data_IF_521404115196
#
_entry.id   IF_521404115196
#
_cell.length_a   1.000
_cell.length_b   1.000
_cell.length_c   1.000
_cell.angle_alpha   90.00
_cell.angle_beta   90.00
_cell.angle_gamma   90.00
#
_symmetry.space_group_name_H-M   'P 1'
#
loop_
_entity.id
_entity.type
_entity.pdbx_description
1 polymer ?
#
# COMPACT_ATOMS: atom_id res chain seq x y z
N UNK A 1 20.58 2.59 -12.50
CA UNK A 1 19.47 1.56 -12.06
C UNK A 1 18.52 0.69 -12.83
N UNK A 2 18.32 0.23 -12.07
CA UNK A 2 17.53 -0.47 -13.13
C UNK A 2 15.80 -0.22 -12.27
N UNK A 3 15.00 -0.46 -13.45
CA UNK A 3 13.46 -0.13 -13.43
C UNK A 3 12.90 -0.73 -12.43
N UNK A 4 13.49 -2.14 -12.07
CA UNK A 4 13.57 -3.14 -11.16
C UNK A 4 13.56 -2.70 -10.02
N UNK A 5 15.12 -2.06 -9.71
CA UNK A 5 15.47 -1.50 -8.67
C UNK A 5 14.80 -0.27 -8.08
N UNK A 6 14.50 0.81 -8.76
CA UNK A 6 13.57 1.74 -8.35
C UNK A 6 12.03 1.53 -8.06
N UNK A 7 11.22 0.37 -8.40
CA UNK A 7 9.80 0.40 -7.70
C UNK A 7 9.98 -0.26 -6.68
N UNK A 8 11.06 -1.39 -6.37
CA UNK A 8 11.80 -1.81 -5.23
C UNK A 8 11.90 -0.71 -3.95
N UNK A 9 12.45 0.56 -4.30
CA UNK A 9 12.86 1.49 -3.58
C UNK A 9 11.67 1.99 -2.93
N UNK A 10 10.67 2.78 -4.31
CA UNK A 10 9.31 2.81 -4.07
C UNK A 10 8.76 2.09 -2.81
N UNK A 11 8.38 0.71 -3.19
CA UNK A 11 7.72 0.02 -2.25
C UNK A 11 8.00 -0.16 -1.04
N UNK A 12 9.69 -0.29 -0.66
CA UNK A 12 10.53 -0.03 0.48
C UNK A 12 10.02 1.43 1.33
N UNK A 13 10.15 2.78 0.01
CA UNK A 13 9.60 3.68 0.87
C UNK A 13 8.09 4.13 1.04
N UNK A 14 7.27 3.16 0.92
CA UNK A 14 5.88 3.34 1.03
C UNK A 14 5.75 2.33 1.88
N UNK A 15 6.25 1.11 2.45
CA UNK A 15 6.00 0.45 3.34
C UNK A 15 6.74 1.38 5.02
N UNK A 16 8.00 1.96 4.69
CA UNK A 16 9.01 2.50 6.22
C UNK A 16 7.90 3.54 6.50
N UNK A 17 7.61 4.29 5.68
CA UNK A 17 6.39 5.24 5.73
C UNK A 17 5.01 4.60 6.68
N UNK A 18 4.46 3.87 6.05
CA UNK A 18 3.61 2.92 6.17
C UNK A 18 3.42 2.71 7.72
N UNK A 19 4.75 1.57 8.27
CA UNK A 19 4.83 1.72 9.44
C UNK A 19 5.54 2.95 10.65
N UNK A 20 5.96 4.06 10.36
CA UNK A 20 6.12 5.28 10.87
C UNK A 20 4.45 5.48 10.69
N UNK A 21 3.69 5.59 10.42
CA UNK A 21 2.29 6.22 10.27
C UNK A 21 1.37 5.68 10.99
N UNK A 22 1.23 4.29 11.15
CA UNK A 22 0.41 3.26 11.34
C UNK A 22 1.24 3.21 12.97
N UNK A 23 2.43 3.25 13.01
CA UNK A 23 2.79 3.40 14.80
C UNK A 23 2.52 4.94 15.66
N UNK A 24 3.09 6.21 14.61
CA UNK A 24 2.71 7.17 15.62
C UNK A 24 1.02 7.77 15.49
N UNK A 25 -0.03 7.12 14.34
CA UNK A 25 -1.30 8.22 14.04
C UNK A 25 -2.07 6.43 13.83
N UNK A 26 -2.13 5.84 14.88
CA UNK A 26 -2.85 4.65 15.04
C UNK A 26 -4.71 4.64 14.54
N UNK A 27 -5.21 5.82 15.09
CA UNK A 27 -6.73 6.24 15.03
C UNK A 27 -6.90 6.45 13.40
N UNK A 28 -6.08 7.70 13.20
CA UNK A 28 -6.04 7.83 11.68
C UNK A 28 -5.49 6.60 10.68
N UNK A 29 -4.62 6.06 10.73
CA UNK A 29 -4.52 4.81 10.04
C UNK A 29 -5.49 4.18 9.69
N UNK A 30 -6.09 3.63 10.76
CA UNK A 30 -7.34 2.81 10.87
C UNK A 30 -8.38 3.14 9.98
N UNK A 31 -8.95 4.83 10.36
CA UNK A 31 -9.72 5.66 9.18
C UNK A 31 -9.70 5.12 7.76
N UNK A 32 -8.73 5.50 7.44
CA UNK A 32 -7.68 5.22 6.77
C UNK A 32 -7.73 4.20 5.81
N UNK A 33 -7.35 3.51 6.10
CA UNK A 33 -7.51 2.08 5.78
C UNK A 33 -8.54 1.42 4.40
N UNK A 34 -9.67 1.28 4.99
CA UNK A 34 -10.71 0.96 4.41
C UNK A 34 -10.94 2.03 3.38
N UNK A 35 -10.70 2.99 3.07
CA UNK A 35 -10.93 4.17 2.05
C UNK A 35 -9.42 3.81 1.10
N UNK A 36 -8.38 3.79 1.30
CA UNK A 36 -7.07 3.74 0.68
C UNK A 36 -7.31 2.03 0.58
N UNK A 37 -7.63 1.54 0.92
CA UNK A 37 -7.62 -0.01 0.37
C UNK A 37 -8.98 -0.40 -0.50
N UNK A 38 -9.99 0.39 -0.40
CA UNK A 38 -11.08 0.20 -1.73
C UNK A 38 -10.73 0.88 -2.73
N UNK A 39 -9.87 2.27 -2.53
CA UNK A 39 -9.55 2.91 -3.50
C UNK A 39 -8.82 2.49 -4.72
N UNK A 40 -7.65 2.08 -4.18
CA UNK A 40 -6.36 1.31 -4.52
C UNK A 40 -6.96 0.05 -5.15
N UNK A 41 -7.99 -0.98 -4.59
CA UNK A 41 -8.69 -2.28 -5.29
C UNK A 41 -9.36 -2.29 -6.46
N UNK A 42 -10.52 -1.05 -6.13
CA UNK A 42 -11.13 -0.61 -7.13
C UNK A 42 -10.46 0.11 -8.41
N UNK A 43 -9.16 0.77 -8.35
CA UNK A 43 -8.64 1.64 -8.93
C UNK A 43 -7.66 0.73 -9.89
N UNK A 44 -7.44 -0.08 -9.09
CA UNK A 44 -6.40 -1.92 -10.03
C UNK A 44 -7.34 -2.53 -10.78
N UNK A 45 -8.96 -2.92 -10.06
CA UNK A 45 -9.57 -4.03 -11.04
C UNK A 45 -9.80 -3.16 -12.23
N UNK A 46 -10.49 -1.76 -12.28
CA UNK A 46 -10.89 -0.91 -13.23
C UNK A 46 -9.72 -1.08 -14.48
N UNK A 47 -8.90 -0.60 -14.10
CA UNK A 47 -7.51 -0.34 -14.96
C UNK A 47 -7.33 -1.76 -15.51
N UNK A 48 -7.07 -2.91 -14.60
CA UNK A 48 -6.83 -4.22 -14.90
C UNK A 48 -7.72 -5.03 -15.77
N UNK A 49 -8.93 -4.60 -16.03
CA UNK A 49 -10.04 -4.91 -16.56
C UNK A 49 -9.91 -3.73 -18.17
N UNK A 50 -9.78 -2.32 -18.24
CA UNK A 50 -9.44 -2.00 -19.42
C UNK A 50 -8.36 -1.95 -20.13
N UNK A 51 -7.04 -2.34 -19.55
CA UNK A 51 -5.95 -2.63 -19.90
C UNK A 51 -6.20 -4.32 -20.86
N UNK A 52 -6.80 -4.79 -19.82
CA UNK A 52 -6.76 -6.66 -20.89
C UNK A 52 -8.01 -6.59 -22.12
N UNK A 53 -8.02 -5.48 -22.90
CA UNK A 53 -8.06 -5.46 -24.09
C UNK A 53 -7.33 -4.78 -25.06
N UNK A 54 -6.41 -4.41 -24.50
CA UNK A 54 -5.25 -3.97 -25.17
C UNK A 54 -3.91 -4.98 -24.61
N UNK A 55 -3.03 -5.33 -25.73
CA UNK A 55 -1.75 -6.34 -25.13
C UNK A 55 -0.20 -5.67 -24.45
N UNK A 56 -0.93 -4.35 -23.81
CA UNK A 56 0.01 -4.09 -22.70
C UNK A 56 -0.08 -4.73 -21.17
N UNK A 57 1.63 -4.57 -20.73
CA UNK A 57 1.24 -5.51 -19.54
C UNK A 57 0.91 -4.19 -18.63
N UNK A 58 0.50 -4.44 -17.14
CA UNK A 58 -0.15 -3.54 -16.12
C UNK A 58 0.93 -2.93 -15.86
N UNK A 59 2.71 -3.66 -16.09
CA UNK A 59 3.74 -3.28 -15.47
C UNK A 59 4.46 -1.93 -16.36
N UNK A 60 3.96 -1.98 -17.30
CA UNK A 60 4.08 -0.86 -18.77
C UNK A 60 3.18 0.60 -18.13
N UNK A 61 2.32 0.99 -17.33
CA UNK A 61 1.83 1.71 -16.71
C UNK A 61 2.19 2.52 -15.92
N UNK A 62 2.47 4.12 -16.02
CA UNK A 62 3.21 4.54 -15.44
C UNK A 62 2.42 5.16 -14.03
N UNK A 63 1.28 4.71 -14.06
CA UNK A 63 0.91 5.00 -12.52
C UNK A 63 0.53 3.65 -11.24
N UNK A 64 0.99 2.03 -12.68
CA UNK A 64 1.41 1.06 -11.52
C UNK A 64 2.01 1.27 -10.25
N UNK A 65 3.47 1.84 -10.75
CA UNK A 65 4.20 2.17 -9.47
C UNK A 65 3.67 2.75 -8.45
N UNK A 66 3.29 3.65 -8.29
CA UNK A 66 2.25 4.45 -6.95
C UNK A 66 1.42 3.26 -6.33
N UNK A 67 0.56 2.70 -7.38
CA UNK A 67 -0.45 1.60 -6.73
C UNK A 67 0.41 1.17 -5.68
N UNK A 68 1.49 0.27 -6.30
CA UNK A 68 2.17 -0.22 -5.38
C UNK A 68 2.76 0.15 -4.54
N UNK A 69 2.99 1.28 -3.93
CA UNK A 69 3.70 2.11 -3.26
C UNK A 69 2.83 2.61 -2.01
N UNK A 70 1.23 2.79 -2.75
CA UNK A 70 0.28 2.58 -1.30
C UNK A 70 -0.62 1.44 -1.17
N UNK A 71 -0.04 0.78 -1.91
CA UNK A 71 -0.33 -1.12 -1.37
C UNK A 71 0.67 -1.28 -0.18
N UNK A 72 2.38 -1.00 -0.64
CA UNK A 72 3.35 -1.59 0.69
C UNK A 72 2.61 0.05 1.71
N UNK A 73 2.38 0.82 1.81
CA UNK A 73 2.02 1.72 2.76
C UNK A 73 1.13 1.07 3.72
N UNK A 74 0.25 0.78 2.84
CA UNK A 74 -0.95 0.25 3.60
C UNK A 74 -0.93 -0.75 4.24
N UNK A 75 -0.02 -2.35 3.88
CA UNK A 75 0.54 -3.37 4.82
C UNK A 75 1.10 -2.64 5.55
N UNK A 76 2.22 -2.07 5.34
CA UNK A 76 3.35 -1.02 6.67
C UNK A 76 2.40 -0.85 7.61
N UNK A 77 1.69 -0.14 7.62
CA UNK A 77 0.39 0.60 8.76
C UNK A 77 -0.56 -0.43 9.00
N UNK A 78 -1.03 -1.08 8.34
CA UNK A 78 -1.51 -2.49 9.22
C UNK A 78 -0.72 -2.89 10.33
N UNK A 79 0.41 -3.52 9.60
CA UNK A 79 1.43 -4.59 10.39
C UNK A 79 1.82 -3.58 12.05
N UNK A 80 1.95 -2.35 11.45
CA UNK A 80 2.64 -1.47 12.50
C UNK A 80 1.51 -1.16 13.90
N UNK A 81 0.73 -0.57 13.13
CA UNK A 81 -1.32 -0.51 14.11
C UNK A 81 -1.43 -1.26 14.65
N UNK A 82 -1.73 -2.85 14.16
CA UNK A 82 -2.42 -4.21 14.91
C UNK A 82 -1.39 -4.95 16.04
N UNK A 83 0.00 -4.63 15.55
CA UNK A 83 0.87 -5.58 16.46
C UNK A 83 1.09 -4.42 17.86
N UNK A 84 0.78 -3.06 17.48
CA UNK A 84 0.55 -2.62 18.68
C UNK A 84 -0.48 -2.50 19.54
N UNK A 85 -1.71 -2.85 19.06
CA UNK A 85 -3.01 -3.38 19.50
C UNK A 85 -3.18 -4.61 20.07
N UNK A 86 -2.43 -5.42 19.44
CA UNK A 86 -2.53 -6.89 19.69
C UNK A 86 -1.23 -7.15 21.09
N UNK A 87 -0.25 -5.86 21.06
CA UNK A 87 0.74 -5.73 22.41
C UNK A 87 0.02 -5.42 23.46
N UNK A 88 -1.14 -4.01 23.35
CA UNK A 88 -2.20 -3.64 24.32
C UNK A 88 -3.12 -4.54 24.67
N UNK A 89 -3.98 -5.59 23.88
CA UNK A 89 -3.95 -6.89 24.43
C UNK A 89 -4.04 -7.48 25.28
N UNK A 90 -2.35 -7.89 24.71
CA UNK A 90 -2.05 -9.38 25.98
C UNK A 90 -1.14 -8.70 26.91
N UNK A 91 -1.13 -7.01 27.18
CA UNK A 91 -0.62 -6.90 28.50
C UNK A 91 -2.16 -5.93 29.54
N UNK A 92 -3.14 -6.78 29.61
CA UNK A 92 -3.94 -6.27 30.10
C UNK A 92 -4.75 -7.70 31.04
#
# INVERSE_FOLDING_TARGET
MSQKSKRRLLQLFGFIIGLLFGYFRRSQMQALLPVLAIGVGIGYFIFSTIISDKEKSVDDVGWFPFVQMIMYFIIGGVLSSNVLLALELLLQ
#
